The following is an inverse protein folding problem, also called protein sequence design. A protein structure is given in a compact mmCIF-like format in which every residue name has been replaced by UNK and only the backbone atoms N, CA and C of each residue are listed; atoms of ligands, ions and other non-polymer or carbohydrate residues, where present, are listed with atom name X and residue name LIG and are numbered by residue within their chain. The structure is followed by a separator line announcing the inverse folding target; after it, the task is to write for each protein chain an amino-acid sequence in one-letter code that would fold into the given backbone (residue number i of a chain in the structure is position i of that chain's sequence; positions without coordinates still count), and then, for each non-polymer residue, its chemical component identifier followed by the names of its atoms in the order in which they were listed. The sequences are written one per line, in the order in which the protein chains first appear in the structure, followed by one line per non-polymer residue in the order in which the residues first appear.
data_IF_023284486777
#
_entry.id   IF_023284486777
#
_cell.length_a   1.000
_cell.length_b   1.000
_cell.length_c   1.000
_cell.angle_alpha   90.00
_cell.angle_beta   90.00
_cell.angle_gamma   90.00
#
_symmetry.space_group_name_H-M   'P 1'
#
loop_
_entity.id
_entity.type
_entity.pdbx_description
1 polymer ?
#
# COMPACT_ATOMS: atom_id res chain seq x y z
N UNK A 1 7.00 58.94 -41.29
CA UNK A 1 7.66 57.81 -41.81
C UNK A 1 6.88 56.54 -41.72
N UNK A 2 5.98 56.48 -42.25
CA UNK A 2 4.96 55.33 -42.78
C UNK A 2 5.77 54.46 -43.52
N UNK A 3 5.79 52.95 -43.27
CA UNK A 3 6.09 51.92 -44.33
C UNK A 3 4.97 50.72 -44.31
N UNK A 4 4.07 51.03 -45.64
CA UNK A 4 3.17 49.71 -45.67
C UNK A 4 4.08 48.74 -46.13
N UNK A 5 3.60 47.36 -46.05
CA UNK A 5 2.89 46.23 -46.67
C UNK A 5 4.06 46.23 -48.15
N UNK A 6 4.15 44.82 -48.10
CA UNK A 6 4.05 43.89 -48.89
C UNK A 6 5.62 42.73 -49.60
N UNK A 7 4.73 42.07 -49.62
CA UNK A 7 4.97 40.44 -50.02
C UNK A 7 6.53 39.90 -50.35
N UNK A 8 6.44 38.32 -50.26
CA UNK A 8 7.46 37.72 -50.83
C UNK A 8 6.46 36.59 -50.36
N UNK A 9 6.67 35.97 -52.34
CA UNK A 9 5.23 34.69 -52.61
C UNK A 9 5.95 33.18 -52.18
N UNK A 10 5.14 32.15 -52.21
CA UNK A 10 6.37 30.93 -51.85
C UNK A 10 6.58 29.86 -53.28
N UNK A 11 7.57 29.68 -53.19
CA UNK A 11 8.21 29.38 -54.31
C UNK A 11 9.40 28.41 -53.50
N UNK A 12 9.00 26.64 -54.03
CA UNK A 12 9.99 25.64 -54.43
C UNK A 12 9.82 24.33 -53.21
N UNK A 13 9.20 23.33 -53.91
CA UNK A 13 9.07 21.95 -53.44
C UNK A 13 10.63 21.61 -53.85
N UNK A 14 11.22 20.48 -53.36
CA UNK A 14 11.91 19.67 -53.56
C UNK A 14 11.65 17.88 -53.37
N UNK A 15 10.97 17.72 -55.01
CA UNK A 15 11.75 16.03 -54.95
C UNK A 15 10.92 14.99 -54.09
N UNK A 16 10.54 14.10 -54.19
CA UNK A 16 10.21 13.05 -53.77
C UNK A 16 11.22 12.36 -54.17
N UNK A 17 11.38 11.77 -52.42
CA UNK A 17 12.32 10.35 -51.98
C UNK A 17 11.33 9.31 -51.61
N UNK A 18 11.16 8.50 -52.61
CA UNK A 18 10.65 7.24 -52.85
C UNK A 18 10.95 5.63 -51.71
N UNK A 19 10.27 6.06 -50.42
CA UNK A 19 9.94 5.26 -49.44
C UNK A 19 9.98 3.55 -50.16
N UNK A 20 11.72 2.92 -50.14
CA UNK A 20 11.19 1.56 -50.01
C UNK A 20 10.25 1.00 -49.07
N UNK A 21 9.12 -0.34 -49.82
CA UNK A 21 8.61 -0.47 -48.97
C UNK A 21 9.09 -1.58 -47.69
N UNK A 22 8.23 -1.27 -46.68
CA UNK A 22 8.47 -1.91 -45.08
C UNK A 22 8.88 -2.99 -45.25
N UNK A 23 9.79 -3.51 -44.66
CA UNK A 23 9.74 -5.24 -44.58
C UNK A 23 8.26 -5.74 -44.03
N UNK A 24 7.72 -6.74 -44.03
CA UNK A 24 6.37 -6.88 -43.42
C UNK A 24 6.73 -7.06 -41.79
N UNK A 25 6.05 -6.48 -41.14
CA UNK A 25 5.53 -6.44 -39.94
C UNK A 25 5.51 -8.14 -38.92
N UNK A 26 6.42 -8.74 -38.55
CA UNK A 26 6.40 -10.03 -38.08
C UNK A 26 5.06 -9.45 -36.85
N UNK A 27 3.69 -10.02 -37.20
CA UNK A 27 3.14 -9.93 -36.40
C UNK A 27 3.55 -10.83 -34.68
N UNK A 28 3.76 -10.23 -33.24
CA UNK A 28 4.08 -10.49 -32.52
C UNK A 28 2.93 -11.23 -31.90
N UNK A 29 2.96 -12.36 -31.52
CA UNK A 29 2.20 -12.91 -30.05
C UNK A 29 1.43 -12.19 -29.56
N UNK A 30 0.45 -11.96 -29.57
CA UNK A 30 -0.41 -11.44 -28.27
C UNK A 30 0.26 -11.82 -27.11
N UNK A 31 0.67 -10.86 -26.23
CA UNK A 31 0.79 -11.01 -24.90
C UNK A 31 -0.31 -11.64 -24.45
N UNK A 32 -0.62 -12.78 -23.54
CA UNK A 32 -1.71 -13.00 -23.34
C UNK A 32 -1.31 -12.75 -21.90
N UNK A 33 -1.96 -11.58 -21.50
CA UNK A 33 -2.48 -10.59 -20.18
C UNK A 33 -3.18 -11.40 -19.32
N UNK A 34 -4.63 -12.33 -19.30
CA UNK A 34 -5.34 -13.16 -18.99
C UNK A 34 -4.56 -14.49 -17.92
N UNK A 35 -3.63 -14.51 -18.19
CA UNK A 35 -2.75 -15.58 -17.15
C UNK A 35 -1.61 -15.57 -16.88
N UNK A 36 -1.27 -13.99 -16.74
CA UNK A 36 -0.08 -13.79 -15.43
C UNK A 36 -1.06 -13.75 -14.45
N UNK A 37 -1.01 -15.00 -13.46
CA UNK A 37 -0.88 -15.62 -12.37
C UNK A 37 -0.30 -14.59 -11.63
N UNK A 38 -0.77 -13.70 -10.18
CA UNK A 38 -0.27 -13.05 -9.46
C UNK A 38 0.23 -13.58 -8.75
N UNK A 39 1.65 -14.08 -9.35
CA UNK A 39 3.14 -14.96 -8.87
C UNK A 39 3.25 -14.22 -7.43
N UNK A 40 2.67 -15.45 -6.20
CA UNK A 40 2.83 -14.81 -4.92
C UNK A 40 4.15 -13.80 -4.85
N UNK A 41 4.04 -12.67 -3.80
CA UNK A 41 5.01 -11.62 -4.70
C UNK A 41 6.84 -11.93 -4.12
N UNK A 42 6.73 -12.75 -3.30
CA UNK A 42 7.74 -14.14 -2.80
C UNK A 42 8.53 -14.85 -4.28
N UNK A 43 7.63 -15.14 -4.85
CA UNK A 43 8.33 -16.19 -6.08
C UNK A 43 8.05 -14.93 -7.10
N UNK A 44 7.63 -13.60 -7.53
CA UNK A 44 8.05 -13.21 -8.40
C UNK A 44 10.01 -12.18 -7.80
N UNK A 45 10.04 -12.10 -6.23
CA UNK A 45 11.24 -11.27 -6.08
C UNK A 45 12.59 -12.64 -6.31
N UNK A 46 11.79 -14.32 -6.20
CA UNK A 46 13.04 -15.42 -6.16
C UNK A 46 13.14 -15.83 -8.16
N UNK A 47 11.95 -15.32 -8.76
CA UNK A 47 12.62 -15.24 -10.02
C UNK A 47 13.18 -14.16 -10.35
N UNK A 48 13.16 -12.91 -10.16
CA UNK A 48 14.31 -11.80 -10.26
C UNK A 48 15.70 -12.11 -9.70
N UNK A 49 15.68 -12.47 -8.96
CA UNK A 49 17.00 -13.14 -8.02
C UNK A 49 17.42 -14.14 -9.04
N UNK A 50 16.87 -15.10 -9.44
CA UNK A 50 17.61 -16.28 -10.74
C UNK A 50 18.07 -15.35 -11.74
N UNK A 51 17.14 -14.45 -12.72
CA UNK A 51 17.19 -13.63 -13.53
C UNK A 51 18.82 -13.04 -13.24
N UNK A 52 18.58 -11.83 -11.80
CA UNK A 52 20.37 -11.28 -12.06
C UNK A 52 21.68 -12.15 -11.55
N UNK A 53 21.13 -13.52 -11.21
CA UNK A 53 22.42 -14.77 -11.26
C UNK A 53 22.71 -15.06 -12.55
N UNK A 54 21.45 -15.51 -13.39
CA UNK A 54 21.96 -15.84 -15.18
C UNK A 54 22.85 -15.03 -15.98
N UNK A 55 21.99 -13.79 -15.46
CA UNK A 55 22.60 -12.48 -16.21
C UNK A 55 23.87 -12.21 -16.26
N UNK A 56 24.12 -12.37 -14.74
CA UNK A 56 25.42 -12.06 -14.03
C UNK A 56 26.94 -13.47 -14.91
N UNK A 57 26.36 -14.35 -14.93
CA UNK A 57 27.21 -15.38 -15.72
C UNK A 57 27.31 -15.59 -17.10
N UNK A 58 26.24 -14.50 -18.00
CA UNK A 58 26.45 -14.81 -19.01
C UNK A 58 26.95 -13.35 -19.16
N UNK A 59 27.22 -12.13 -18.82
CA UNK A 59 27.71 -11.20 -18.79
C UNK A 59 29.07 -11.57 -18.45
N UNK A 60 29.82 -12.15 -16.99
CA UNK A 60 31.43 -12.80 -17.19
C UNK A 60 31.24 -13.59 -18.11
N UNK A 61 31.07 -14.42 -18.47
CA UNK A 61 31.64 -15.59 -19.72
C UNK A 61 31.79 -14.70 -20.50
N UNK A 62 31.00 -13.71 -21.09
CA UNK A 62 30.81 -13.01 -22.75
C UNK A 62 32.29 -11.62 -22.71
N UNK A 63 32.31 -11.25 -21.10
CA UNK A 63 33.54 -10.45 -20.72
C UNK A 63 34.54 -11.18 -21.32
N UNK A 64 34.98 -12.47 -20.29
CA UNK A 64 36.10 -13.14 -20.13
C UNK A 64 36.47 -13.88 -21.67
N UNK A 65 35.41 -13.53 -22.21
CA UNK A 65 35.83 -14.39 -24.04
C UNK A 65 36.47 -12.86 -24.76
N UNK A 66 35.73 -11.80 -24.29
CA UNK A 66 36.12 -10.54 -25.20
C UNK A 66 35.13 -10.17 -26.06
N UNK A 67 33.92 -10.66 -26.12
CA UNK A 67 32.85 -10.90 -27.25
C UNK A 67 32.34 -8.94 -27.06
N UNK A 68 31.97 -8.75 -28.10
CA UNK A 68 31.53 -7.79 -28.41
C UNK A 68 29.94 -7.38 -27.71
N UNK A 69 29.17 -8.78 -27.75
CA UNK A 69 28.06 -8.93 -26.89
C UNK A 69 28.13 -8.31 -25.74
N UNK A 70 29.30 -8.53 -24.74
CA UNK A 70 29.27 -8.47 -23.36
C UNK A 70 28.70 -7.11 -22.83
N UNK A 71 28.73 -5.98 -23.73
CA UNK A 71 28.10 -4.95 -23.17
C UNK A 71 26.54 -4.55 -23.22
N UNK A 72 26.31 -5.75 -23.97
CA UNK A 72 24.53 -5.83 -23.97
C UNK A 72 24.10 -6.54 -22.64
N UNK A 73 24.79 -7.75 -22.35
CA UNK A 73 24.45 -8.37 -21.13
C UNK A 73 24.82 -7.65 -19.99
N UNK A 74 25.78 -6.69 -19.79
CA UNK A 74 25.87 -5.46 -19.08
C UNK A 74 24.61 -5.10 -18.55
N UNK A 75 24.17 -4.08 -19.32
CA UNK A 75 22.71 -4.04 -19.84
C UNK A 75 21.42 -4.50 -19.19
N UNK A 76 21.61 -5.56 -19.50
CA UNK A 76 20.42 -6.50 -18.99
C UNK A 76 20.69 -7.35 -17.32
N UNK A 77 21.87 -7.71 -17.27
CA UNK A 77 22.78 -7.65 -16.02
C UNK A 77 21.96 -6.58 -15.08
N UNK A 78 22.76 -5.13 -15.27
CA UNK A 78 21.77 -3.96 -14.38
C UNK A 78 20.29 -3.73 -14.44
N UNK A 79 19.89 -4.23 -15.17
CA UNK A 79 18.42 -4.00 -15.61
C UNK A 79 17.66 -5.02 -14.80
N UNK A 80 18.40 -6.19 -14.51
CA UNK A 80 17.52 -7.44 -13.38
C UNK A 80 17.59 -7.04 -12.33
N UNK A 81 18.81 -6.61 -11.97
CA UNK A 81 19.61 -6.11 -10.48
C UNK A 81 18.83 -5.37 -10.15
N UNK A 82 18.66 -4.35 -10.98
CA UNK A 82 17.46 -2.69 -10.24
C UNK A 82 16.19 -2.99 -10.06
N UNK A 83 15.37 -4.48 -10.80
CA UNK A 83 14.63 -4.27 -10.72
C UNK A 83 14.31 -5.31 -9.45
N UNK A 84 15.06 -6.38 -8.81
CA UNK A 84 15.46 -7.05 -7.65
C UNK A 84 15.73 -6.19 -6.51
N UNK A 85 16.68 -5.21 -6.48
CA UNK A 85 16.66 -4.16 -5.41
C UNK A 85 15.07 -3.45 -5.33
N UNK A 86 14.27 -2.77 -6.29
CA UNK A 86 13.08 -2.54 -5.92
C UNK A 86 12.22 -3.42 -5.43
N UNK A 87 11.98 -4.41 -6.27
CA UNK A 87 10.94 -5.90 -5.37
C UNK A 87 11.40 -5.94 -3.69
N UNK A 88 12.81 -5.76 -3.74
CA UNK A 88 13.10 -6.21 -1.92
C UNK A 88 12.94 -4.91 -1.35
N UNK A 89 12.85 -3.95 -1.58
CA UNK A 89 12.49 -2.38 -1.29
C UNK A 89 10.96 -2.31 -0.82
N UNK A 90 9.97 -2.66 -1.53
CA UNK A 90 9.04 -2.96 -1.56
C UNK A 90 8.42 -3.76 -0.35
N UNK A 91 9.09 -5.33 -0.51
CA UNK A 91 9.05 -6.07 0.48
C UNK A 91 9.28 -5.12 1.73
N UNK A 92 10.20 -4.65 1.92
CA UNK A 92 10.78 -3.97 3.13
C UNK A 92 9.35 -3.30 4.08
N UNK A 93 8.93 -2.18 2.70
CA UNK A 93 7.74 -1.15 3.07
C UNK A 93 6.52 -2.25 3.50
N UNK A 94 6.13 -3.34 3.12
CA UNK A 94 5.23 -4.00 2.79
C UNK A 94 5.10 -4.65 4.62
N UNK A 95 6.46 -5.10 4.97
CA UNK A 95 6.52 -6.19 5.74
C UNK A 95 6.84 -4.86 7.45
N UNK A 96 7.17 -3.49 7.24
CA UNK A 96 7.46 -2.58 8.22
C UNK A 96 5.48 -2.35 8.11
N UNK A 97 5.09 -1.82 7.61
CA UNK A 97 3.68 -1.71 7.43
C UNK A 97 2.73 -2.75 8.09
N UNK A 98 3.08 -4.42 7.82
CA UNK A 98 2.39 -5.34 8.50
C UNK A 98 2.69 -5.65 9.74
N UNK A 99 4.15 -4.62 10.17
CA UNK A 99 4.19 -4.98 11.51
C UNK A 99 3.57 -3.28 12.27
N UNK A 100 3.01 -2.47 11.40
CA UNK A 100 2.59 -1.70 12.05
C UNK A 100 1.18 -1.74 12.44
N UNK A 101 0.61 -2.64 10.98
CA UNK A 101 -0.81 -3.36 11.62
C UNK A 101 -1.39 -4.09 12.16
N UNK A 102 -1.54 -3.41 13.61
CA UNK A 102 -2.44 -4.65 14.99
C UNK A 102 -3.58 -5.44 14.07
N UNK A 103 -3.46 -6.79 13.65
CA UNK A 103 -4.69 -7.43 12.86
C UNK A 103 -6.24 -6.77 13.27
N UNK A 104 -6.99 -6.81 12.43
CA UNK A 104 -8.28 -6.09 13.13
C UNK A 104 -8.83 -7.06 14.23
N UNK A 105 -9.01 -8.24 14.32
CA UNK A 105 -9.00 -9.09 14.89
C UNK A 105 -8.65 -8.88 16.68
N UNK A 106 -6.93 -8.81 16.52
CA UNK A 106 -6.61 -8.11 18.07
C UNK A 106 -7.15 -6.85 18.40
N UNK A 107 -7.10 -6.25 17.59
CA UNK A 107 -7.63 -4.50 17.81
C UNK A 107 -9.26 -4.69 18.42
N UNK A 108 -10.23 -5.66 17.63
CA UNK A 108 -11.50 -5.54 18.10
C UNK A 108 -10.77 -6.47 19.67
N UNK A 109 -10.39 -7.65 19.95
CA UNK A 109 -10.61 -8.07 21.21
C UNK A 109 -9.82 -6.88 22.07
N UNK A 110 -8.91 -6.41 21.95
CA UNK A 110 -8.46 -5.08 22.88
C UNK A 110 -9.18 -4.28 22.79
N UNK A 111 -9.84 -3.82 21.77
CA UNK A 111 -10.88 -2.76 22.33
C UNK A 111 -12.61 -3.71 23.58
N UNK A 112 -12.74 -4.48 22.97
CA UNK A 112 -13.53 -4.87 23.79
C UNK A 112 -13.20 -5.10 25.43
N UNK A 113 -12.15 -6.21 25.76
CA UNK A 113 -10.93 -5.76 26.75
C UNK A 113 -11.39 -4.46 27.48
N UNK A 114 -11.03 -3.40 26.79
CA UNK A 114 -10.93 -1.86 27.50
C UNK A 114 -12.34 -1.78 27.84
N UNK A 115 -13.09 -1.60 26.61
CA UNK A 115 -14.96 -1.36 26.92
C UNK A 115 -15.42 -2.41 28.06
N UNK A 116 -15.10 -3.31 28.68
CA UNK A 116 -15.46 -4.26 29.52
C UNK A 116 -14.80 -3.85 30.82
N UNK A 117 -14.13 -3.47 31.06
CA UNK A 117 -12.85 -2.88 32.08
C UNK A 117 -13.39 -1.19 32.53
N UNK A 118 -13.40 -0.83 31.76
CA UNK A 118 -14.78 1.12 31.45
C UNK A 118 -16.11 0.04 31.87
N UNK A 119 -16.82 -0.35 31.45
CA UNK A 119 -18.03 -0.96 31.90
C UNK A 119 -17.88 -1.80 33.53
N UNK A 120 -16.64 -2.03 33.79
CA UNK A 120 -16.79 -2.56 35.52
C UNK A 120 -16.21 -1.43 36.43
N UNK A 121 -15.23 -0.69 35.91
CA UNK A 121 -15.20 0.59 36.59
C UNK A 121 -16.29 1.17 36.95
N UNK A 122 -17.10 1.22 36.03
CA UNK A 122 -18.30 2.31 36.30
C UNK A 122 -19.03 1.89 37.30
N UNK A 123 -18.97 0.40 37.66
CA UNK A 123 -20.25 -0.22 38.24
C UNK A 123 -19.60 -0.23 39.50
N UNK A 124 -18.53 0.16 39.56
CA UNK A 124 -17.78 -0.35 41.14
C UNK A 124 -17.53 1.40 41.59
N UNK A 125 -17.74 2.46 40.69
CA UNK A 125 -17.73 3.63 41.27
C UNK A 125 -18.58 4.18 42.48
N UNK A 126 -19.92 3.82 42.67
CA UNK A 126 -20.33 4.02 43.62
C UNK A 126 -20.11 3.06 45.22
N UNK A 127 -19.49 2.08 44.93
CA UNK A 127 -19.40 0.97 46.06
C UNK A 127 -17.83 1.80 46.39
N UNK A 128 -16.65 1.77 45.93
CA UNK A 128 -15.38 2.28 46.13
C UNK A 128 -15.09 3.46 45.99
N UNK A 129 -15.80 4.93 45.60
CA UNK A 129 -15.52 6.63 45.41
C UNK A 129 -16.85 6.98 46.85
N UNK A 130 -17.93 6.27 46.93
CA UNK A 130 -19.20 6.76 47.48
C UNK A 130 -18.43 7.39 48.92
N UNK A 131 -17.89 6.87 49.26
CA UNK A 131 -17.70 6.25 50.80
C UNK A 131 -16.67 8.14 51.22
N UNK A 132 -15.44 7.89 50.70
CA UNK A 132 -14.79 8.69 50.39
C UNK A 132 -15.21 10.26 49.59
N UNK A 133 -16.30 10.54 48.73
CA UNK A 133 -16.85 11.40 48.11
C UNK A 133 -17.90 12.35 49.29
N UNK A 134 -18.35 11.47 50.42
CA UNK A 134 -19.44 12.37 51.04
C UNK A 134 -19.11 11.52 52.70
N UNK A 135 -17.85 11.63 53.11
CA UNK A 135 -17.75 10.69 54.25
C UNK A 135 -19.08 10.84 55.71
N UNK A 136 -19.97 12.31 55.84
CA UNK A 136 -20.63 12.80 56.67
C UNK A 136 -22.08 11.60 56.10
N UNK A 137 -22.54 11.56 55.25
CA UNK A 137 -24.09 11.13 54.30
C UNK A 137 -23.17 10.07 53.10
N UNK A 138 -22.18 8.80 53.39
CA UNK A 138 -21.88 8.21 52.47
C UNK A 138 -23.26 7.45 51.39
N UNK A 139 -24.36 6.90 52.10
CA UNK A 139 -24.94 6.39 51.48
C UNK A 139 -25.91 7.71 50.56
N UNK A 140 -25.83 8.81 50.99
CA UNK A 140 -26.57 9.84 49.45
C UNK A 140 -25.42 9.89 48.48
N UNK A 141 -24.01 9.78 48.72
CA UNK A 141 -22.61 9.85 47.49
C UNK A 141 -22.71 8.53 46.79
N UNK A 142 -22.98 7.59 47.08
CA UNK A 142 -22.84 5.95 46.99
C UNK A 142 -23.97 6.35 45.58
N UNK A 143 -25.10 6.34 45.92
CA UNK A 143 -27.01 6.55 45.30
C UNK A 143 -26.46 7.62 44.08
N UNK A 144 -25.91 8.90 44.20
CA UNK A 144 -25.79 9.92 43.09
C UNK A 144 -24.76 9.52 42.02
N UNK A 145 -23.52 8.61 42.90
CA UNK A 145 -22.62 7.65 42.25
C UNK A 145 -22.86 6.73 41.53
N UNK A 146 -24.16 5.88 42.16
CA UNK A 146 -24.18 4.81 40.89
C UNK A 146 -25.30 5.21 39.88
N UNK A 147 -25.87 6.28 40.30
CA UNK A 147 -27.21 6.25 39.27
C UNK A 147 -26.52 6.98 38.06
N UNK A 148 -25.25 7.93 38.32
CA UNK A 148 -24.71 8.62 37.54
C UNK A 148 -23.89 7.46 36.68
N UNK A 149 -23.39 6.63 36.97
CA UNK A 149 -22.48 5.32 36.15
C UNK A 149 -23.44 4.81 35.16
N UNK A 150 -24.98 4.60 35.56
CA UNK A 150 -25.76 4.22 35.28
C UNK A 150 -26.26 4.59 33.91
N UNK A 151 -26.44 6.21 34.35
CA UNK A 151 -26.53 7.27 32.73
C UNK A 151 -25.34 6.77 32.16
N UNK A 152 -24.37 7.16 32.26
CA UNK A 152 -22.62 7.24 31.33
C UNK A 152 -22.90 5.85 30.64
N UNK A 153 -22.85 4.73 31.29
CA UNK A 153 -23.47 3.40 30.13
C UNK A 153 -24.92 3.48 29.19
N UNK A 154 -25.48 3.99 29.76
CA UNK A 154 -26.35 3.89 28.33
C UNK A 154 -26.11 4.78 27.32
N UNK A 155 -25.16 6.46 27.80
CA UNK A 155 -24.42 6.89 26.73
C UNK A 155 -23.82 6.27 26.00
N UNK A 156 -22.41 5.44 26.51
CA UNK A 156 -21.54 4.79 26.11
C UNK A 156 -22.20 4.12 25.14
N UNK A 157 -23.17 3.02 25.49
CA UNK A 157 -23.79 2.04 25.16
C UNK A 157 -24.37 2.32 23.63
N UNK A 158 -25.11 3.68 23.38
CA UNK A 158 -25.46 4.44 22.52
C UNK A 158 -24.64 4.99 21.39
N UNK A 159 -23.66 5.31 21.91
CA UNK A 159 -22.46 5.54 20.81
C UNK A 159 -22.22 4.81 20.03
N UNK A 160 -21.84 3.35 21.28
CA UNK A 160 -21.02 1.66 20.34
C UNK A 160 -22.09 1.05 20.08
N UNK A 161 -23.57 2.12 19.16
CA UNK A 161 -24.78 1.42 18.38
C UNK A 161 -25.09 -0.32 18.95
N UNK A 162 -25.31 -0.37 20.06
CA UNK A 162 -25.34 -1.75 20.74
C UNK A 162 -27.09 -1.45 20.30
N UNK A 163 -27.88 -0.57 20.03
CA UNK A 163 -28.98 -0.39 20.72
C UNK A 163 -29.68 0.19 19.02
N UNK A 164 -28.61 -0.12 18.28
CA UNK A 164 -29.53 0.51 16.49
C UNK A 164 -29.95 -1.02 15.79
N UNK A 165 -31.61 -1.17 16.44
CA UNK A 165 -31.90 -2.38 14.98
C UNK A 165 -31.38 -2.37 14.24
N UNK A 166 -30.73 -3.91 13.26
CA UNK A 166 -30.36 -3.76 11.88
C UNK A 166 -31.70 -3.27 10.89
N UNK A 167 -31.07 -2.34 10.34
CA UNK A 167 -32.27 -1.71 9.18
C UNK A 167 -32.06 -2.70 8.78
N UNK A 168 -33.45 -2.92 8.26
CA UNK A 168 -34.31 -3.95 6.91
C UNK A 168 -33.47 -3.76 5.40
#
# INVERSE_FOLDING_TARGET
MDFENEQKTPDSEPAGSARKPGRPKKERPELDVEGIPDANFAETIAKHESLVVLSREKYERLLRSGDAEARYAQVTYNQSLKQAIALREEQERRSVFSREQIPAVEAREAMLRLAGLIVERLDALGSECGENCNPKDPIKSIGVLTEWAREAREKVARVAGVFEEPKP
#
